data_IF_675901886291
#
_entry.id   IF_675901886291
#
_cell.length_a   1.000
_cell.length_b   1.000
_cell.length_c   1.000
_cell.angle_alpha   90.00
_cell.angle_beta   90.00
_cell.angle_gamma   90.00
#
_symmetry.space_group_name_H-M   'P 1'
#
loop_
_entity.id
_entity.type
_entity.pdbx_description
1 polymer ?
#
# COMPACT_ATOMS: atom_id res chain seq x y z
N UNK A 1 -2.96 22.45 29.36
CA UNK A 1 -1.50 22.20 29.17
C UNK A 1 -0.95 21.95 27.50
N UNK A 2 -0.05 22.38 27.32
CA UNK A 2 0.73 22.13 25.90
C UNK A 2 1.07 21.06 25.46
N UNK A 3 1.06 20.40 24.65
CA UNK A 3 2.21 18.77 24.03
C UNK A 3 2.40 19.23 22.76
N UNK A 4 3.60 18.56 22.67
CA UNK A 4 4.40 18.42 21.44
C UNK A 4 3.95 17.13 20.79
N UNK A 5 2.82 17.37 19.76
CA UNK A 5 2.05 16.16 19.21
C UNK A 5 3.22 15.22 17.71
N UNK A 6 4.09 14.52 18.48
CA UNK A 6 5.59 13.44 17.47
C UNK A 6 4.41 12.40 16.64
N UNK A 7 3.09 12.36 16.76
CA UNK A 7 2.21 11.39 16.18
C UNK A 7 1.82 11.91 14.67
N UNK A 8 1.74 13.11 14.75
CA UNK A 8 1.45 14.40 13.06
C UNK A 8 0.48 13.40 12.76
N UNK A 9 -0.90 13.27 13.33
CA UNK A 9 -2.36 12.26 12.44
C UNK A 9 -1.35 11.24 11.94
N UNK A 10 -1.22 10.28 12.87
CA UNK A 10 -0.76 8.86 11.95
C UNK A 10 0.49 9.04 10.85
N UNK A 11 1.17 10.58 10.81
CA UNK A 11 1.73 10.43 9.85
C UNK A 11 1.34 10.94 8.55
N UNK A 12 0.35 11.99 8.45
CA UNK A 12 -0.17 12.62 7.13
C UNK A 12 -0.09 14.21 7.84
N UNK A 13 0.22 14.68 8.60
CA UNK A 13 0.74 15.47 8.79
C UNK A 13 2.16 16.74 8.49
N UNK A 14 2.37 16.07 7.27
CA UNK A 14 4.00 16.57 6.91
C UNK A 14 4.51 17.95 6.78
N UNK A 15 3.64 18.92 6.52
CA UNK A 15 3.30 20.21 6.37
C UNK A 15 3.43 20.74 7.83
N UNK A 16 2.73 20.04 8.77
CA UNK A 16 2.24 20.68 10.19
C UNK A 16 0.50 20.99 10.08
N UNK A 17 0.23 21.00 11.20
CA UNK A 17 -1.46 21.71 11.22
C UNK A 17 -1.32 23.26 10.63
N UNK A 18 -2.62 23.19 10.21
CA UNK A 18 -2.79 24.75 9.72
C UNK A 18 -1.91 25.59 8.34
N UNK A 19 -1.37 24.50 7.64
CA UNK A 19 -0.96 25.08 6.56
C UNK A 19 -1.93 25.86 5.96
N UNK A 20 -1.58 27.19 5.62
CA UNK A 20 -1.81 28.52 5.07
C UNK A 20 -2.21 28.35 3.92
N UNK A 21 -1.27 27.48 2.47
CA UNK A 21 -1.50 27.43 1.52
C UNK A 21 -2.14 26.14 1.59
N UNK A 22 -2.24 25.02 1.63
CA UNK A 22 -2.83 23.95 1.47
C UNK A 22 -4.12 24.41 1.89
N UNK A 23 -4.86 24.90 2.97
CA UNK A 23 -6.30 25.18 3.75
C UNK A 23 -6.59 26.10 2.84
N UNK A 24 -6.41 26.99 2.71
CA UNK A 24 -6.79 27.74 1.15
C UNK A 24 -6.83 26.49 -0.34
N UNK A 25 -6.41 26.21 -1.10
CA UNK A 25 -6.51 25.42 -1.74
C UNK A 25 -7.80 24.54 -1.38
N UNK A 26 -7.70 24.12 -0.42
CA UNK A 26 -9.27 22.83 -0.28
C UNK A 26 -10.23 24.15 0.12
N UNK A 27 -10.44 24.95 0.32
CA UNK A 27 -11.45 26.42 0.67
C UNK A 27 -12.20 26.34 -0.60
N UNK A 28 -10.68 26.91 -1.19
CA UNK A 28 -11.28 27.33 -2.94
C UNK A 28 -12.01 26.10 -3.80
N UNK A 29 -11.46 24.84 -3.48
CA UNK A 29 -12.05 24.05 -3.91
C UNK A 29 -13.44 23.76 -3.61
N UNK A 30 -13.78 24.03 -2.31
CA UNK A 30 -14.89 23.46 -1.66
C UNK A 30 -15.93 24.49 -1.80
N UNK A 31 -15.65 25.86 -2.08
CA UNK A 31 -16.43 26.62 -2.71
C UNK A 31 -16.98 26.70 -4.41
N UNK A 32 -16.17 26.04 -4.95
CA UNK A 32 -16.50 25.09 -6.26
C UNK A 32 -17.21 24.17 -6.23
N UNK A 33 -17.54 23.21 -5.58
CA UNK A 33 -17.87 21.67 -4.92
C UNK A 33 -17.00 20.54 -4.76
N UNK A 34 -17.45 20.44 -3.84
CA UNK A 34 -16.46 18.97 -2.84
C UNK A 34 -17.26 17.42 -3.13
N UNK A 35 -18.19 17.37 -3.67
CA UNK A 35 -18.96 16.09 -4.37
C UNK A 35 -19.53 16.24 -5.76
N UNK A 36 -19.10 15.62 -6.43
CA UNK A 36 -19.48 15.31 -8.41
C UNK A 36 -19.30 13.76 -8.13
N UNK A 37 -20.25 13.53 -9.37
CA UNK A 37 -20.64 12.52 -9.69
C UNK A 37 -19.73 11.52 -10.80
N UNK A 38 -18.92 13.09 -11.30
CA UNK A 38 -17.79 12.53 -12.38
C UNK A 38 -16.50 13.33 -11.99
N UNK A 39 -15.41 13.04 -12.84
CA UNK A 39 -14.29 13.48 -12.84
C UNK A 39 -14.20 15.02 -12.42
N UNK A 40 -13.60 15.95 -11.70
CA UNK A 40 -13.26 16.99 -11.50
C UNK A 40 -12.17 17.53 -12.05
N UNK A 41 -11.93 18.42 -12.71
CA UNK A 41 -10.60 19.08 -13.36
C UNK A 41 -9.32 19.07 -12.41
N UNK A 42 -10.07 18.81 -10.88
CA UNK A 42 -8.70 19.08 -10.03
C UNK A 42 -8.20 17.53 -9.70
N UNK A 43 -8.97 16.37 -9.77
CA UNK A 43 -8.93 14.85 -9.97
C UNK A 43 -8.04 14.65 -10.77
N UNK A 44 -7.77 15.13 -12.35
CA UNK A 44 -7.15 15.23 -13.60
C UNK A 44 -5.94 15.03 -13.11
N UNK A 45 -5.99 16.77 -12.49
CA UNK A 45 -4.55 17.36 -12.45
C UNK A 45 -3.89 16.57 -11.63
N UNK A 46 -4.53 16.35 -10.60
CA UNK A 46 -3.50 15.17 -9.57
C UNK A 46 -3.46 13.91 -10.30
N UNK A 47 -4.15 12.97 -10.97
CA UNK A 47 -3.81 11.97 -11.64
C UNK A 47 -2.63 12.33 -12.72
N UNK A 48 -2.65 12.89 -13.32
CA UNK A 48 -1.43 13.34 -14.30
C UNK A 48 -0.25 13.67 -13.18
N UNK A 49 -0.25 14.21 -12.03
CA UNK A 49 1.02 15.00 -11.31
C UNK A 49 1.15 13.31 -10.88
N UNK A 50 0.56 12.57 -10.06
CA UNK A 50 0.73 11.13 -9.86
C UNK A 50 1.85 10.28 -10.50
N UNK A 51 1.28 10.11 -11.95
CA UNK A 51 1.48 9.66 -13.02
C UNK A 51 3.01 10.03 -13.72
N UNK A 52 3.06 11.02 -13.14
CA UNK A 52 4.36 11.96 -14.26
C UNK A 52 5.28 11.56 -12.74
N UNK A 53 4.98 11.77 -11.69
CA UNK A 53 5.84 11.72 -10.53
C UNK A 53 6.40 10.16 -10.30
N UNK A 54 5.35 9.20 -10.16
CA UNK A 54 5.69 7.97 -10.16
C UNK A 54 6.26 7.00 -11.16
N UNK A 55 7.29 6.64 -11.46
CA UNK A 55 7.84 6.48 -12.88
C UNK A 55 7.23 5.07 -13.19
N UNK A 56 5.82 4.34 -12.45
CA UNK A 56 5.71 3.09 -12.77
C UNK A 56 4.44 3.08 -12.67
N UNK A 57 3.41 4.02 -12.33
CA UNK A 57 2.20 4.65 -12.49
C UNK A 57 1.56 4.75 -13.90
N UNK A 58 1.15 4.32 -14.43
CA UNK A 58 0.48 4.27 -16.26
C UNK A 58 -1.24 5.10 -15.32
N UNK A 59 -1.49 4.72 -14.24
CA UNK A 59 -3.15 5.44 -13.79
C UNK A 59 -3.04 5.54 -12.63
N UNK A 60 -4.03 6.04 -12.41
CA UNK A 60 -4.59 6.33 -10.95
C UNK A 60 -5.72 6.37 -10.43
N UNK A 61 -6.07 5.38 -9.61
CA UNK A 61 -7.57 5.88 -8.81
C UNK A 61 -7.61 5.63 -7.51
N UNK A 62 -8.62 7.05 -7.13
CA UNK A 62 -9.14 7.46 -5.68
C UNK A 62 -9.48 6.37 -4.88
N UNK A 63 -8.93 6.25 -3.76
CA UNK A 63 -10.16 6.10 -2.84
C UNK A 63 -10.08 6.78 -1.66
N UNK A 64 -11.23 7.03 -0.96
CA UNK A 64 -11.38 7.62 0.00
C UNK A 64 -10.22 7.76 1.47
N UNK A 65 -9.27 6.52 1.79
CA UNK A 65 -8.55 5.99 2.42
C UNK A 65 -7.77 5.20 2.03
N UNK A 66 -6.73 4.79 3.10
CA UNK A 66 -5.80 3.86 2.58
C UNK A 66 -6.43 2.35 2.18
N UNK A 67 -7.41 1.89 3.29
CA UNK A 67 -7.96 0.47 3.34
C UNK A 67 -8.75 0.46 1.97
N UNK A 68 -9.55 1.50 1.50
CA UNK A 68 -10.25 1.38 0.60
C UNK A 68 -8.91 1.20 -0.85
N UNK A 69 -8.50 2.01 -0.81
CA UNK A 69 -7.12 1.76 -1.96
C UNK A 69 -6.16 0.14 -2.41
N UNK A 70 -6.17 -0.35 -0.86
CA UNK A 70 -5.77 -1.40 -0.45
C UNK A 70 -6.69 -2.65 -0.67
N UNK A 71 -8.14 -2.09 -0.70
CA UNK A 71 -8.99 -3.38 -1.14
C UNK A 71 -9.16 -3.80 -2.17
N UNK A 72 -9.55 -2.07 -3.48
CA UNK A 72 -9.11 -2.30 -4.51
C UNK A 72 -8.01 -3.11 -5.21
N UNK A 73 -7.25 -2.97 -4.57
CA UNK A 73 -5.32 -3.27 -5.13
C UNK A 73 -6.04 -4.78 -5.29
N UNK A 74 -6.24 -5.32 -4.11
CA UNK A 74 -6.57 -6.99 -3.84
C UNK A 74 -7.21 -7.39 -4.80
N UNK A 75 -8.19 -6.85 -5.49
CA UNK A 75 -9.63 -6.75 -6.05
C UNK A 75 -9.41 -6.96 -7.60
N UNK A 76 -8.38 -5.67 -7.91
CA UNK A 76 -7.36 -6.02 -9.12
C UNK A 76 -6.86 -6.89 -9.17
N UNK A 77 -5.89 -7.23 -8.23
CA UNK A 77 -4.63 -8.77 -8.61
C UNK A 77 -5.75 -10.26 -8.13
N UNK A 78 -6.75 -10.04 -7.90
CA UNK A 78 -7.70 -11.12 -8.46
C UNK A 78 -8.36 -11.27 -9.25
N UNK A 79 -8.54 -10.27 -9.83
CA UNK A 79 -9.48 -10.28 -11.34
C UNK A 79 -8.22 -10.45 -12.47
N UNK A 80 -6.75 -9.97 -12.12
CA UNK A 80 -6.10 -10.21 -13.35
C UNK A 80 -5.57 -11.35 -12.91
N UNK A 81 -4.86 -12.48 -12.22
CA UNK A 81 -4.44 -13.16 -11.88
C UNK A 81 -5.08 -14.32 -11.99
N UNK A 82 -7.05 -14.61 -11.66
CA UNK A 82 -7.71 -15.36 -11.73
C UNK A 82 -7.80 -15.77 -10.26
N UNK A 83 -6.89 -16.17 -9.38
CA UNK A 83 -6.34 -16.28 -7.83
C UNK A 83 -7.19 -15.81 -6.77
N UNK A 84 -7.33 -16.61 -5.63
CA UNK A 84 -8.10 -16.16 -4.32
C UNK A 84 -6.85 -15.53 -3.32
N UNK A 85 -5.98 -16.32 -3.12
CA UNK A 85 -4.95 -16.43 -1.80
C UNK A 85 -4.03 -14.98 -1.77
N UNK A 86 -3.92 -14.19 -0.35
CA UNK A 86 -3.40 -13.33 -0.36
C UNK A 86 -2.09 -13.46 1.00
N UNK A 87 -1.02 -12.73 -0.10
CA UNK A 87 0.12 -13.28 0.92
C UNK A 87 0.49 -11.66 1.38
N UNK A 88 1.12 -11.69 3.12
CA UNK A 88 1.35 -10.52 3.14
C UNK A 88 2.16 -10.93 4.37
N UNK A 89 2.76 -9.53 5.15
CA UNK A 89 3.02 -9.65 6.32
C UNK A 89 2.89 -9.61 7.55
N UNK A 90 3.07 -10.33 8.29
CA UNK A 90 2.52 -11.22 10.00
C UNK A 90 2.47 -9.85 10.38
N UNK A 91 1.47 -9.67 11.33
CA UNK A 91 1.15 -8.24 11.69
C UNK A 91 1.26 -6.88 10.90
N UNK A 92 1.17 -6.51 9.70
CA UNK A 92 1.24 -5.59 8.72
C UNK A 92 -0.07 -5.24 8.78
N UNK A 93 -0.25 -3.68 8.71
CA UNK A 93 -1.30 -3.18 8.76
C UNK A 93 -1.87 -2.31 7.86
N UNK A 94 -2.65 -3.10 7.12
CA UNK A 94 -3.14 -2.60 5.44
C UNK A 94 -4.64 -1.86 5.34
N UNK A 95 -5.11 -1.40 6.74
CA UNK A 95 -6.48 -1.52 6.81
C UNK A 95 -7.54 -1.85 7.69
N UNK A 96 -8.69 -1.48 7.57
CA UNK A 96 -9.66 -1.89 8.84
C UNK A 96 -10.81 -3.09 7.78
N UNK A 97 -10.38 -3.77 6.99
CA UNK A 97 -11.24 -4.40 6.82
C UNK A 97 -10.98 -5.79 6.82
N UNK A 98 -11.90 -7.13 7.44
CA UNK A 98 -11.84 -8.38 8.33
C UNK A 98 -10.00 -8.88 7.53
N UNK A 99 -9.61 -9.05 5.97
CA UNK A 99 -8.79 -9.87 5.81
C UNK A 99 -8.02 -9.15 6.33
N UNK A 100 -7.62 -7.54 6.85
CA UNK A 100 -6.52 -7.04 6.85
C UNK A 100 -6.13 -7.35 8.65
N UNK A 101 -6.74 -7.96 9.10
CA UNK A 101 -6.98 -8.01 10.49
C UNK A 101 -6.37 -9.50 11.27
N UNK A 102 -6.62 -9.50 11.94
CA UNK A 102 -5.70 -10.35 13.11
C UNK A 102 -6.76 -11.17 13.01
N UNK A 103 -6.66 -12.59 12.99
CA UNK A 103 -7.98 -13.67 12.78
C UNK A 103 -8.29 -14.06 13.93
N UNK A 104 -7.80 -13.28 15.44
CA UNK A 104 -7.72 -13.68 16.58
C UNK A 104 -8.60 -12.60 17.28
N UNK A 105 -8.92 -11.41 16.65
CA UNK A 105 -9.51 -10.24 17.00
C UNK A 105 -10.99 -10.19 17.11
N UNK A 106 -11.74 -9.61 17.87
CA UNK A 106 -13.02 -9.59 17.96
C UNK A 106 -13.70 -8.86 17.09
N UNK A 107 -14.85 -10.01 16.70
CA UNK A 107 -15.23 -9.32 15.31
C UNK A 107 -14.77 -10.10 14.01
N UNK A 108 -13.62 -10.68 13.82
CA UNK A 108 -12.97 -11.23 12.63
C UNK A 108 -13.53 -12.72 12.51
N UNK A 109 -14.39 -13.15 11.29
CA UNK A 109 -15.29 -14.46 10.88
C UNK A 109 -13.97 -14.83 10.35
N UNK A 110 -13.96 -16.46 10.28
CA UNK A 110 -13.11 -17.71 9.82
C UNK A 110 -13.04 -16.84 8.18
N UNK A 111 -13.89 -17.18 7.40
CA UNK A 111 -14.16 -16.46 6.13
C UNK A 111 -13.32 -14.88 5.49
N UNK A 112 -12.62 -13.89 6.13
CA UNK A 112 -12.53 -13.30 6.76
C UNK A 112 -10.47 -13.47 6.53
N UNK A 113 -10.60 -14.93 6.68
CA UNK A 113 -8.89 -15.10 6.97
C UNK A 113 -8.76 -16.11 6.25
N UNK A 114 -9.43 -17.11 6.12
CA UNK A 114 -9.37 -18.34 4.82
C UNK A 114 -8.31 -18.36 3.49
N UNK A 115 -8.21 -17.42 3.28
CA UNK A 115 -7.60 -16.63 1.93
C UNK A 115 -6.41 -16.02 2.38
N UNK A 116 -5.99 -15.82 3.73
CA UNK A 116 -4.92 -14.74 3.86
C UNK A 116 -3.84 -15.78 4.44
N UNK A 117 -2.51 -15.77 3.95
CA UNK A 117 -1.43 -16.50 4.18
C UNK A 117 -0.41 -14.88 4.61
N UNK A 118 0.50 -15.43 5.39
CA UNK A 118 1.16 -14.07 6.49
C UNK A 118 2.60 -15.29 6.47
N UNK A 119 3.27 -14.01 6.19
CA UNK A 119 4.95 -14.39 6.69
C UNK A 119 5.92 -13.31 7.49
N UNK A 120 6.87 -13.85 7.91
CA UNK A 120 7.66 -12.69 8.77
C UNK A 120 8.16 -11.82 7.79
N UNK A 121 8.73 -11.14 7.95
CA UNK A 121 9.64 -9.78 7.74
C UNK A 121 10.90 -10.41 7.64
N UNK A 122 11.52 -9.90 6.38
CA UNK A 122 13.07 -10.44 6.51
C UNK A 122 13.20 -11.80 6.26
N UNK A 123 12.39 -12.61 6.52
CA UNK A 123 12.14 -14.05 5.94
C UNK A 123 11.60 -14.53 4.87
N UNK A 124 13.03 -14.71 3.68
CA UNK A 124 12.53 -15.03 2.26
C UNK A 124 12.96 -17.06 2.58
N UNK A 125 13.41 -17.23 3.33
CA UNK A 125 12.76 -18.68 3.32
C UNK A 125 11.49 -18.81 3.35
N UNK A 126 10.66 -18.20 4.39
CA UNK A 126 9.15 -18.54 4.73
C UNK A 126 8.41 -18.23 3.59
N UNK A 127 9.18 -17.05 2.64
CA UNK A 127 8.64 -16.23 1.84
C UNK A 127 8.50 -17.75 0.47
N UNK A 128 9.89 -18.30 0.13
CA UNK A 128 9.89 -18.95 -0.63
C UNK A 128 8.91 -20.63 -0.45
N UNK A 129 9.00 -20.73 0.90
CA UNK A 129 7.88 -21.96 1.24
C UNK A 129 6.70 -21.75 1.14
N UNK A 130 5.83 -20.28 1.29
CA UNK A 130 5.02 -20.02 0.98
C UNK A 130 4.62 -19.89 -1.06
N UNK A 131 5.39 -19.76 -1.77
CA UNK A 131 5.66 -19.55 -2.78
C UNK A 131 5.76 -20.90 -3.88
N UNK A 132 6.23 -22.06 -2.88
CA UNK A 132 6.74 -23.18 -3.36
C UNK A 132 4.85 -23.82 -3.27
N UNK A 133 4.50 -23.34 -1.82
CA UNK A 133 3.29 -24.73 -1.70
C UNK A 133 2.16 -23.92 -2.07
N UNK A 134 1.63 -22.69 -2.65
CA UNK A 134 0.65 -21.99 -2.59
C UNK A 134 0.38 -20.68 -3.77
N UNK A 135 2.24 -20.58 -4.28
CA UNK A 135 1.89 -20.24 -5.48
C UNK A 135 1.06 -19.87 -6.74
N UNK A 136 -0.02 -21.50 -6.93
CA UNK A 136 -0.49 -21.15 -7.96
C UNK A 136 -1.75 -20.75 -7.62
N UNK A 137 -1.94 -20.27 -5.97
CA UNK A 137 -3.45 -19.97 -5.15
C UNK A 137 -3.52 -18.11 -5.34
N UNK A 138 -2.01 -17.94 -4.73
CA UNK A 138 -1.81 -16.78 -4.36
C UNK A 138 -1.63 -15.70 -5.68
N UNK A 139 -2.90 -14.67 -5.42
CA UNK A 139 -3.32 -13.73 -6.21
C UNK A 139 -2.22 -12.04 -5.98
N UNK A 140 -1.66 -12.09 -4.84
CA UNK A 140 -1.02 -10.90 -4.48
C UNK A 140 -0.13 -11.05 -3.31
N UNK A 141 1.19 -10.59 -3.13
CA UNK A 141 2.05 -10.16 -2.13
C UNK A 141 1.62 -8.98 -1.75
N UNK A 142 1.29 -8.35 -0.42
CA UNK A 142 1.21 -7.28 0.05
C UNK A 142 1.86 -6.68 1.16
N UNK A 143 2.79 -5.73 0.79
CA UNK A 143 3.59 -5.06 2.00
C UNK A 143 3.70 -3.68 2.36
N UNK A 144 4.56 -3.16 3.26
CA UNK A 144 4.51 -1.72 3.06
C UNK A 144 6.48 -2.04 2.89
N UNK A 145 7.13 -0.63 2.60
CA UNK A 145 8.30 -1.12 2.02
C UNK A 145 9.34 -1.16 2.79
N UNK A 146 8.82 -1.17 4.20
CA UNK A 146 9.48 -1.35 5.43
C UNK A 146 9.20 -1.90 6.46
N UNK A 147 9.20 -2.44 7.71
CA UNK A 147 8.65 -3.12 8.52
C UNK A 147 8.41 -1.91 9.64
N UNK A 148 7.15 -1.42 10.08
CA UNK A 148 7.31 -0.24 10.83
C UNK A 148 5.42 -0.73 12.40
N UNK A 149 6.14 -1.57 12.78
CA UNK A 149 5.27 -1.85 13.98
C UNK A 149 4.83 -0.86 14.63
N UNK A 150 3.66 -1.32 15.34
CA UNK A 150 3.24 0.44 16.86
C UNK A 150 3.70 -0.93 18.01
N UNK A 151 4.38 -1.73 18.01
CA UNK A 151 4.93 -2.14 19.35
C UNK A 151 6.47 -2.51 19.36
N UNK A 152 7.61 -2.55 18.32
CA UNK A 152 8.73 -2.69 18.47
C UNK A 152 9.21 -1.43 17.29
N UNK A 153 10.57 -1.26 17.24
CA UNK A 153 11.40 -0.46 16.24
C UNK A 153 11.24 -0.91 14.72
N UNK A 154 11.16 0.21 13.82
CA UNK A 154 11.16 0.04 12.74
C UNK A 154 11.85 -0.54 11.80
N UNK A 155 11.99 -1.70 11.11
CA UNK A 155 13.57 -2.36 10.60
C UNK A 155 12.85 -2.32 9.07
N UNK A 156 14.16 -2.14 8.68
CA UNK A 156 14.71 -1.72 7.08
C UNK A 156 14.65 -3.34 6.22
N UNK A 157 14.40 -3.49 5.11
CA UNK A 157 14.40 -4.58 4.51
C UNK A 157 16.34 -5.13 4.32
N UNK A 158 16.44 -6.55 4.40
CA UNK A 158 17.70 -6.88 4.06
C UNK A 158 18.07 -6.68 2.56
N UNK A 159 19.26 -6.59 2.60
CA UNK A 159 19.92 -6.55 0.69
C UNK A 159 19.13 -7.77 0.11
N UNK A 160 18.86 -6.95 -1.03
CA UNK A 160 18.32 -8.31 -2.07
C UNK A 160 16.90 -8.30 -1.76
N UNK A 161 16.58 -8.24 -0.32
CA UNK A 161 15.07 -8.79 0.10
C UNK A 161 13.96 -8.00 -1.37
N UNK A 162 13.76 -7.40 -1.52
CA UNK A 162 12.70 -6.76 -2.17
C UNK A 162 13.02 -7.39 -4.05
N UNK A 163 14.41 -7.49 -4.34
CA UNK A 163 14.55 -7.88 -5.83
C UNK A 163 14.56 -9.33 -5.84
N UNK A 164 14.44 -10.18 -4.64
CA UNK A 164 14.30 -11.84 -4.88
C UNK A 164 12.50 -11.46 -4.73
N UNK A 165 11.93 -10.96 -3.75
CA UNK A 165 10.51 -10.94 -3.96
C UNK A 165 9.75 -10.22 -5.08
N UNK A 166 10.11 -9.83 -6.04
CA UNK A 166 9.93 -8.78 -7.47
C UNK A 166 9.87 -9.65 -8.37
N UNK A 167 11.08 -10.40 -7.96
CA UNK A 167 11.25 -11.56 -8.94
C UNK A 167 10.29 -12.99 -8.99
N UNK A 168 10.26 -13.16 -7.50
CA UNK A 168 9.31 -14.57 -7.62
C UNK A 168 8.32 -14.17 -7.76
N UNK A 169 7.64 -13.14 -7.76
CA UNK A 169 6.24 -12.90 -7.60
C UNK A 169 5.50 -12.92 -9.23
N UNK A 170 7.05 -12.25 -9.87
CA UNK A 170 6.50 -11.91 -11.66
C UNK A 170 6.62 -14.13 -11.82
N UNK A 171 8.15 -14.50 -11.69
CA UNK A 171 7.68 -15.84 -12.38
C UNK A 171 6.64 -16.87 -11.90
N UNK A 172 5.93 -16.67 -10.99
CA UNK A 172 4.53 -17.02 -10.67
C UNK A 172 3.30 -16.31 -10.61
N UNK A 173 3.48 -15.33 -11.33
CA UNK A 173 1.83 -14.88 -11.63
C UNK A 173 1.57 -14.24 -10.11
N UNK A 174 2.15 -13.50 -9.30
CA UNK A 174 1.93 -12.77 -8.36
C UNK A 174 2.04 -11.31 -8.48
N UNK A 175 0.50 -10.64 -8.24
CA UNK A 175 1.18 -9.16 -8.16
C UNK A 175 1.75 -8.45 -7.44
N UNK A 176 2.54 -7.54 -7.26
CA UNK A 176 3.24 -7.44 -5.70
C UNK A 176 2.52 -5.71 -5.81
N UNK A 177 2.02 -5.83 -4.84
CA UNK A 177 1.39 -4.47 -4.28
C UNK A 177 2.06 -3.52 -2.85
N UNK A 178 2.86 -2.59 -2.84
CA UNK A 178 3.68 -2.20 -2.38
C UNK A 178 2.19 -0.94 -1.59
N UNK A 179 2.36 -1.36 -0.17
CA UNK A 179 1.70 -0.02 0.67
C UNK A 179 1.95 1.12 1.08
N UNK A 180 2.23 2.36 0.60
CA UNK A 180 3.24 3.15 0.84
C UNK A 180 2.27 4.33 1.26
N UNK A 181 1.14 3.97 2.26
CA UNK A 181 0.32 5.01 2.74
C UNK A 181 1.32 5.75 3.75
N UNK A 182 2.15 4.78 4.61
CA UNK A 182 3.05 6.00 5.32
C UNK A 182 4.33 6.14 5.16
N UNK A 183 4.69 5.53 4.30
CA UNK A 183 6.03 5.85 3.48
C UNK A 183 6.18 6.91 2.19
N UNK A 184 5.18 7.07 1.28
CA UNK A 184 5.10 7.60 0.46
C UNK A 184 4.97 9.02 -0.01
N UNK A 185 5.89 9.78 -0.74
CA UNK A 185 6.23 11.06 -0.43
C UNK A 185 7.21 11.84 0.55
N UNK A 186 7.64 11.06 1.59
CA UNK A 186 8.30 10.94 2.67
C UNK A 186 9.94 10.35 2.66
N UNK A 187 10.11 9.30 2.23
CA UNK A 187 11.18 8.68 1.43
C UNK A 187 11.79 9.40 0.09
N UNK A 188 10.86 9.21 -0.86
CA UNK A 188 11.36 9.90 -2.08
C UNK A 188 9.86 10.18 -2.58
N UNK A 189 10.16 11.35 -3.41
CA UNK A 189 8.99 11.87 -4.34
C UNK A 189 8.48 11.02 -5.50
N UNK A 190 9.29 10.13 -5.84
CA UNK A 190 8.24 8.89 -6.89
C UNK A 190 8.34 8.05 -6.18
N UNK A 191 7.88 7.75 -4.56
CA UNK A 191 7.12 6.67 -4.43
C UNK A 191 8.50 5.99 -3.74
N UNK A 192 8.02 5.54 -2.34
CA UNK A 192 9.62 4.50 -1.51
C UNK A 192 9.85 3.44 -1.89
N UNK A 193 9.17 2.71 -3.29
CA UNK A 193 9.32 1.52 -3.73
C UNK A 193 10.63 1.88 -4.37
N UNK A 194 11.22 3.21 -4.65
CA UNK A 194 12.15 3.83 -5.50
C UNK A 194 13.62 3.66 -4.39
N UNK A 195 13.59 3.93 -3.01
CA UNK A 195 14.45 4.00 -2.21
C UNK A 195 14.41 2.58 -1.99
N UNK A 196 13.60 1.57 -2.30
CA UNK A 196 13.76 0.00 -1.44
C UNK A 196 14.48 -0.33 -2.96
N UNK A 197 14.75 0.22 -4.14
CA UNK A 197 15.31 -0.51 -5.67
C UNK A 197 14.51 -1.49 -5.78
N UNK A 198 12.96 -1.05 -5.56
CA UNK A 198 12.13 -2.27 -6.47
C UNK A 198 12.25 -1.47 -7.77
N UNK A 199 12.85 -1.98 -8.79
CA UNK A 199 12.64 -1.32 -10.38
C UNK A 199 11.64 -2.84 -10.99
N UNK A 200 10.27 -2.37 -11.20
CA UNK A 200 9.64 -3.11 -11.70
C UNK A 200 9.57 -2.54 -13.24
N UNK A 201 9.82 -3.71 -13.71
CA UNK A 201 9.96 -3.70 -15.31
C UNK A 201 8.61 -2.78 -15.52
N UNK A 202 8.81 -1.87 -16.87
CA UNK A 202 7.52 -1.30 -17.61
C UNK A 202 6.66 -2.69 -18.00
N UNK A 203 5.34 -2.45 -17.36
CA UNK A 203 4.45 -3.84 -18.23
C UNK A 203 4.41 -3.74 -19.65
N UNK A 204 4.48 -4.44 -19.96
CA UNK A 204 4.24 -4.35 -21.56
C UNK A 204 3.14 -4.27 -22.15
N UNK A 205 3.36 -2.59 -22.97
CA UNK A 205 1.98 -2.32 -23.32
C UNK A 205 1.66 -3.09 -24.51
#
# INVERSE_FOLDING_TARGET
NKYLDLICGWGPMILGYNNSKIDKAARTQYDLGNTVSVASPVMVELAETLTDMVDMADWALFGKNGGDSTQLAIMVARAETGKSKILKIKDGYHGANGWMQNKNNPGIINSDSEEVLSISWNDLDEFDEMISSFGSEIACFISSPYDHPTSKDSSLPKEGYWKHIEKKCSENNIVLIVDDVRTGFRIDLKGSHNACLLYTSPSPR
#
